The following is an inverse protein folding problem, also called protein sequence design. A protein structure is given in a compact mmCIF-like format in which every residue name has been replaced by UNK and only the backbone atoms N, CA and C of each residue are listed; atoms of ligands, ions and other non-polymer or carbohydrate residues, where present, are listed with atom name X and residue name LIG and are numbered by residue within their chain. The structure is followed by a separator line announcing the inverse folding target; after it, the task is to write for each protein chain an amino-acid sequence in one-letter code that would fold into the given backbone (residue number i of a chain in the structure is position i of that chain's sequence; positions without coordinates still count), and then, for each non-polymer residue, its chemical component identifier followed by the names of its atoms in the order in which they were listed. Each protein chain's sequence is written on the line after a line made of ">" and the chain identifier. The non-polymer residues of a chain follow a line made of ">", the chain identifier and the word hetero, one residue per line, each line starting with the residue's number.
data_IF_534825461463
#
_entry.id   IF_534825461463
#
_cell.length_a   1.000
_cell.length_b   1.000
_cell.length_c   1.000
_cell.angle_alpha   90.00
_cell.angle_beta   90.00
_cell.angle_gamma   90.00
#
_symmetry.space_group_name_H-M   'P 1'
#
loop_
_entity.id
_entity.type
_entity.pdbx_description
1 polymer ?
#
# COMPACT_ATOMS: atom_id res chain seq x y z
N UNK A 1 -2.11 -40.73 -20.64
CA UNK A 1 -3.14 -41.26 -19.86
C UNK A 1 -4.02 -40.90 -19.75
N UNK A 2 -5.01 -41.19 -20.92
CA UNK A 2 -6.64 -40.86 -20.70
C UNK A 2 -7.03 -41.24 -19.58
N UNK A 3 -7.73 -40.42 -18.19
CA UNK A 3 -8.85 -41.32 -17.56
C UNK A 3 -9.67 -42.03 -18.37
N UNK A 4 -9.78 -43.16 -17.94
CA UNK A 4 -10.95 -44.07 -18.44
C UNK A 4 -12.42 -43.32 -17.55
N UNK A 5 -13.12 -42.89 -18.81
CA UNK A 5 -14.41 -42.79 -17.73
C UNK A 5 -15.24 -43.91 -16.98
N UNK A 6 -14.47 -43.36 -15.55
CA UNK A 6 -14.87 -44.33 -14.36
C UNK A 6 -16.41 -45.07 -13.96
N UNK A 7 -17.28 -44.97 -15.24
CA UNK A 7 -18.78 -44.91 -15.39
C UNK A 7 -18.82 -46.74 -15.60
N UNK A 8 -18.02 -47.39 -16.00
CA UNK A 8 -17.96 -49.00 -16.07
C UNK A 8 -16.93 -49.72 -15.47
N UNK A 9 -16.04 -49.01 -14.53
CA UNK A 9 -15.14 -49.93 -13.62
C UNK A 9 -15.64 -50.38 -12.09
N UNK A 10 -15.63 -51.93 -12.08
CA UNK A 10 -16.32 -52.37 -10.58
C UNK A 10 -15.81 -51.15 -9.74
N UNK A 11 -14.81 -51.01 -9.28
CA UNK A 11 -14.03 -50.36 -8.33
C UNK A 11 -13.65 -49.17 -8.75
N UNK A 12 -13.96 -48.29 -8.01
CA UNK A 12 -14.66 -46.58 -7.66
C UNK A 12 -13.05 -46.50 -6.22
N UNK A 13 -12.17 -45.59 -6.41
CA UNK A 13 -11.07 -45.52 -5.71
C UNK A 13 -11.42 -43.75 -5.09
N UNK A 14 -12.30 -43.23 -5.68
CA UNK A 14 -12.87 -41.83 -5.33
C UNK A 14 -12.81 -41.77 -3.63
N UNK A 15 -12.59 -40.56 -3.34
CA UNK A 15 -12.61 -40.47 -1.85
C UNK A 15 -13.92 -40.05 -1.30
N UNK A 16 -14.42 -40.92 -0.26
CA UNK A 16 -15.30 -40.72 0.16
C UNK A 16 -15.99 -39.14 0.69
N UNK A 17 -16.98 -39.06 -0.16
CA UNK A 17 -17.71 -37.97 0.66
C UNK A 17 -18.45 -37.66 1.80
N UNK A 18 -19.15 -36.85 3.26
CA UNK A 18 -19.71 -37.32 4.04
C UNK A 18 -21.26 -37.93 3.70
N UNK A 19 -21.65 -38.06 2.36
CA UNK A 19 -22.98 -38.49 1.93
C UNK A 19 -22.52 -39.72 1.77
N UNK A 20 -21.59 -40.40 1.68
CA UNK A 20 -21.22 -42.04 0.70
C UNK A 20 -21.40 -42.41 2.36
N UNK A 21 -20.80 -42.50 3.31
CA UNK A 21 -20.66 -43.03 4.49
C UNK A 21 -21.74 -43.68 5.66
N UNK A 22 -21.46 -44.88 6.24
CA UNK A 22 -22.57 -45.30 6.99
C UNK A 22 -23.10 -44.20 8.45
N UNK A 23 -23.44 -44.57 8.83
CA UNK A 23 -24.05 -43.40 10.47
C UNK A 23 -23.11 -43.11 11.15
N UNK A 24 -22.10 -43.78 11.31
CA UNK A 24 -21.01 -43.77 11.89
C UNK A 24 -20.02 -43.10 11.67
N UNK A 25 -19.87 -42.53 9.68
CA UNK A 25 -19.12 -41.57 9.39
C UNK A 25 -19.33 -40.18 9.32
N UNK A 26 -18.23 -39.79 10.19
CA UNK A 26 -18.14 -38.42 10.12
C UNK A 26 -17.22 -37.90 9.59
N UNK A 27 -17.58 -36.39 8.28
CA UNK A 27 -16.56 -36.16 7.50
C UNK A 27 -16.73 -34.63 7.57
N UNK A 28 -15.56 -33.67 8.16
CA UNK A 28 -15.99 -32.02 8.27
C UNK A 28 -15.95 -32.06 7.02
N UNK A 29 -16.32 -30.45 6.67
CA UNK A 29 -16.96 -29.26 5.58
C UNK A 29 -15.59 -28.39 5.70
N UNK A 30 -14.47 -28.91 6.32
CA UNK A 30 -13.50 -27.75 6.31
C UNK A 30 -14.48 -26.22 6.82
N UNK A 31 -15.01 -26.30 7.36
CA UNK A 31 -16.03 -24.82 7.92
C UNK A 31 -14.91 -24.02 8.90
N UNK A 32 -14.09 -25.04 9.59
CA UNK A 32 -12.61 -24.58 10.41
C UNK A 32 -11.51 -23.83 9.49
N UNK A 33 -11.95 -23.67 8.09
CA UNK A 33 -10.63 -23.43 7.24
C UNK A 33 -11.32 -21.74 6.66
N UNK A 34 -10.32 -20.77 7.08
CA UNK A 34 -10.15 -19.36 6.09
C UNK A 34 -10.21 -19.46 4.64
N UNK A 35 -11.11 -18.72 4.07
CA UNK A 35 -11.14 -18.81 2.56
C UNK A 35 -9.25 -18.57 2.19
N UNK A 36 -9.07 -20.07 0.87
CA UNK A 36 -7.58 -19.63 0.68
C UNK A 36 -6.46 -19.92 1.61
N UNK A 37 -6.68 -20.73 3.03
CA UNK A 37 -6.43 -20.39 4.16
C UNK A 37 -5.77 -21.14 5.15
N UNK A 38 -5.70 -20.65 6.55
CA UNK A 38 -5.03 -21.67 7.30
C UNK A 38 -5.98 -22.05 8.46
N UNK A 39 -6.10 -23.38 8.88
CA UNK A 39 -7.50 -23.64 10.02
C UNK A 39 -7.63 -23.11 11.31
N UNK A 40 -8.18 -22.38 11.50
CA UNK A 40 -8.45 -21.41 12.43
C UNK A 40 -8.97 -22.52 13.39
N UNK A 41 -9.60 -23.84 13.57
CA UNK A 41 -9.85 -24.69 14.45
C UNK A 41 -11.03 -25.01 14.56
N UNK A 42 -12.26 -25.55 15.65
CA UNK A 42 -13.02 -25.94 16.22
C UNK A 42 -13.68 -23.90 16.53
N UNK A 43 -14.92 -23.58 16.77
CA UNK A 43 -15.42 -22.38 17.30
C UNK A 43 -15.86 -22.63 18.47
N UNK A 44 -15.58 -24.08 18.90
CA UNK A 44 -15.87 -24.50 20.48
C UNK A 44 -15.39 -25.96 20.67
N UNK A 45 -16.09 -26.75 21.76
CA UNK A 45 -15.44 -27.91 22.90
C UNK A 45 -17.04 -28.66 22.47
N UNK A 46 -16.53 -29.98 22.61
CA UNK A 46 -17.61 -31.06 22.80
C UNK A 46 -17.80 -30.95 24.42
N UNK A 47 -18.79 -31.03 24.97
CA UNK A 47 -18.47 -31.25 26.52
C UNK A 47 -19.34 -33.20 26.73
N UNK A 48 -18.91 -33.34 27.81
CA UNK A 48 -18.87 -34.68 27.91
C UNK A 48 -19.83 -35.22 29.06
N UNK A 49 -20.16 -33.97 29.70
CA UNK A 49 -21.28 -33.96 30.80
C UNK A 49 -21.97 -32.77 30.68
N UNK A 50 -23.46 -32.81 30.75
CA UNK A 50 -24.38 -31.73 30.86
C UNK A 50 -25.51 -31.74 29.78
N UNK A 51 -26.21 -30.45 29.65
CA UNK A 51 -27.29 -30.59 29.06
C UNK A 51 -26.78 -30.16 27.14
N UNK A 52 -26.23 -29.35 27.16
CA UNK A 52 -25.68 -28.84 26.25
C UNK A 52 -24.55 -29.99 25.93
N UNK A 53 -24.13 -30.75 24.28
CA UNK A 53 -23.31 -31.51 23.67
C UNK A 53 -22.08 -30.42 23.44
N UNK A 54 -22.50 -29.48 22.94
CA UNK A 54 -21.16 -28.49 22.51
C UNK A 54 -21.46 -27.43 22.63
N UNK A 55 -20.40 -26.73 23.33
CA UNK A 55 -20.39 -25.52 24.04
C UNK A 55 -19.54 -24.70 23.01
N UNK A 56 -20.35 -23.39 22.25
CA UNK A 56 -19.40 -22.31 21.25
C UNK A 56 -18.54 -21.34 22.67
N UNK A 57 -17.62 -21.54 21.71
CA UNK A 57 -16.76 -20.89 22.43
C UNK A 57 -16.70 -18.90 22.26
N UNK A 58 -17.68 -17.90 22.31
CA UNK A 58 -16.98 -16.54 21.64
C UNK A 58 -16.28 -16.33 21.00
N UNK A 59 -14.85 -16.42 21.78
CA UNK A 59 -13.48 -16.04 21.54
C UNK A 59 -12.98 -16.77 20.38
N UNK A 60 -13.35 -17.94 19.74
CA UNK A 60 -13.03 -18.41 18.81
C UNK A 60 -13.88 -18.31 17.90
N UNK A 61 -15.23 -17.95 18.08
CA UNK A 61 -16.20 -17.28 16.70
C UNK A 61 -15.56 -16.35 15.57
N UNK A 62 -15.75 -16.73 14.67
CA UNK A 62 -15.06 -15.53 13.54
C UNK A 62 -16.11 -14.88 13.45
N UNK A 63 -15.60 -13.23 13.65
CA UNK A 63 -16.71 -12.19 13.11
C UNK A 63 -15.81 -11.36 12.09
N UNK A 64 -16.64 -10.80 11.21
CA UNK A 64 -16.50 -10.12 9.79
C UNK A 64 -16.64 -8.72 10.34
N UNK A 65 -15.77 -7.77 10.60
CA UNK A 65 -15.91 -6.34 10.72
C UNK A 65 -15.78 -5.45 9.88
N UNK A 66 -16.78 -5.04 9.55
CA UNK A 66 -17.35 -4.51 8.63
C UNK A 66 -16.99 -2.66 9.39
N UNK A 67 -17.17 -1.71 8.10
CA UNK A 67 -17.09 -0.31 8.59
C UNK A 67 -18.29 0.17 8.93
N UNK A 68 -19.29 0.95 8.90
CA UNK A 68 -20.29 1.57 9.00
C UNK A 68 -21.31 1.65 8.01
N UNK A 69 -22.17 1.58 8.07
CA UNK A 69 -22.98 1.17 6.52
C UNK A 69 -22.95 2.36 5.69
N UNK A 70 -22.90 3.58 6.36
CA UNK A 70 -22.96 5.43 6.47
C UNK A 70 -21.81 5.31 6.06
N UNK A 71 -20.70 5.14 5.97
CA UNK A 71 -19.32 5.09 5.68
C UNK A 71 -19.37 4.50 4.18
N UNK A 72 -19.42 3.44 4.21
CA UNK A 72 -19.76 2.42 2.97
C UNK A 72 -20.37 3.43 1.92
N UNK A 73 -21.52 3.62 1.94
CA UNK A 73 -22.71 4.39 1.31
C UNK A 73 -22.32 6.19 0.82
N UNK A 74 -21.02 6.03 1.39
CA UNK A 74 -20.73 7.74 1.90
C UNK A 74 -19.00 7.76 0.84
N UNK A 75 -18.91 6.51 0.63
CA UNK A 75 -17.40 6.13 0.00
C UNK A 75 -17.26 6.20 -1.63
N UNK A 76 -16.45 7.48 -1.99
CA UNK A 76 -16.74 7.50 -3.68
C UNK A 76 -15.41 6.20 -4.20
N UNK A 77 -15.30 5.85 -2.65
CA UNK A 77 -14.62 4.16 -3.52
C UNK A 77 -15.40 3.12 -4.09
N UNK A 78 -15.16 3.09 -5.59
CA UNK A 78 -15.34 1.56 -6.10
C UNK A 78 -14.79 0.62 -6.71
N UNK A 79 -15.29 -0.62 -6.48
CA UNK A 79 -14.71 -2.38 -7.11
C UNK A 79 -13.79 -1.98 -8.25
N UNK A 80 -14.17 -0.62 -9.46
CA UNK A 80 -13.39 -1.03 -10.47
C UNK A 80 -13.13 0.60 -10.81
N UNK A 81 -12.07 0.75 -11.33
CA UNK A 81 -11.83 1.93 -11.63
C UNK A 81 -11.79 2.23 -13.27
N UNK A 82 -12.36 3.49 -14.00
CA UNK A 82 -12.28 3.49 -15.48
C UNK A 82 -10.88 3.76 -16.00
N UNK A 83 -11.22 2.82 -16.97
CA UNK A 83 -9.63 2.38 -18.09
C UNK A 83 -8.89 3.61 -18.11
N UNK A 84 -9.67 5.29 -18.47
CA UNK A 84 -9.09 6.19 -18.88
C UNK A 84 -8.28 6.70 -17.98
N UNK A 85 -8.93 6.73 -16.44
CA UNK A 85 -8.29 7.08 -15.43
C UNK A 85 -6.62 6.61 -14.95
N UNK A 86 -6.01 7.61 -15.01
CA UNK A 86 -4.77 7.60 -15.30
C UNK A 86 -4.26 8.78 -14.11
N UNK A 87 -3.01 8.02 -13.17
CA UNK A 87 -2.46 8.62 -11.96
C UNK A 87 -1.63 9.93 -12.51
N UNK A 88 -1.43 10.98 -12.23
CA UNK A 88 -0.66 11.65 -11.93
C UNK A 88 0.56 11.37 -11.58
N UNK A 89 1.68 11.79 -11.42
CA UNK A 89 2.95 11.61 -11.16
C UNK A 89 2.69 12.23 -9.40
N UNK A 90 1.86 13.32 -9.28
CA UNK A 90 1.42 13.71 -7.67
C UNK A 90 0.73 12.57 -7.05
N UNK A 91 -0.17 11.99 -7.56
CA UNK A 91 -1.02 11.31 -7.05
C UNK A 91 -0.48 9.86 -7.32
N UNK A 92 1.02 9.29 -7.97
CA UNK A 92 2.21 8.17 -7.57
C UNK A 92 2.69 8.89 -6.23
N UNK A 93 2.79 10.12 -5.95
CA UNK A 93 4.34 10.27 -5.10
C UNK A 93 2.90 10.41 -4.12
N UNK A 94 1.95 11.06 -3.55
CA UNK A 94 1.29 11.05 -2.76
C UNK A 94 0.91 10.22 -1.65
N UNK A 95 1.34 8.59 -1.53
CA UNK A 95 1.20 7.36 -0.58
C UNK A 95 2.47 7.02 -0.27
N UNK A 96 3.65 7.91 -0.23
CA UNK A 96 5.39 7.72 -0.08
C UNK A 96 6.24 7.71 -1.23
N UNK A 97 5.82 7.83 -2.44
CA UNK A 97 6.55 7.40 -3.26
C UNK A 97 7.18 5.90 -3.83
N UNK A 98 7.28 6.14 -5.08
CA UNK A 98 7.62 5.07 -5.28
C UNK A 98 8.90 4.32 -4.27
N UNK A 99 8.44 3.17 -3.79
CA UNK A 99 9.60 2.16 -3.32
C UNK A 99 10.62 1.61 -4.44
N UNK A 100 11.90 1.84 -3.51
CA UNK A 100 13.19 1.86 -4.62
C UNK A 100 13.60 0.40 -4.35
N UNK A 101 12.90 -0.42 -2.91
CA UNK A 101 13.78 -1.38 -3.08
C UNK A 101 12.51 -2.80 -3.31
N UNK A 102 13.51 -3.89 -4.18
CA UNK A 102 13.21 -5.03 -4.60
C UNK A 102 12.09 -5.76 -3.62
N UNK A 103 12.04 -5.31 -2.39
CA UNK A 103 10.87 -5.78 -1.45
C UNK A 103 9.72 -4.63 -1.22
N UNK A 104 9.59 -3.80 -2.04
CA UNK A 104 8.83 -2.77 -1.31
C UNK A 104 9.26 -1.68 0.13
N UNK A 105 8.03 -1.63 0.77
CA UNK A 105 8.49 -0.93 1.56
C UNK A 105 9.44 -1.15 2.59
N UNK A 106 10.86 -0.35 2.74
CA UNK A 106 11.74 -0.57 3.67
C UNK A 106 11.15 -0.34 5.30
N UNK A 107 11.23 -1.25 6.79
CA UNK A 107 11.28 -0.40 7.38
C UNK A 107 12.44 1.24 7.95
N UNK A 108 13.11 1.54 7.65
CA UNK A 108 14.13 2.98 7.44
C UNK A 108 12.91 3.86 6.83
N UNK A 109 12.70 3.58 5.69
CA UNK A 109 12.00 4.24 5.10
C UNK A 109 10.78 4.85 5.65
N UNK A 110 9.71 3.47 6.09
CA UNK A 110 8.67 3.69 6.89
C UNK A 110 8.83 4.80 7.92
N UNK A 111 10.20 4.90 8.89
CA UNK A 111 9.86 5.39 10.32
C UNK A 111 10.64 6.66 10.07
N UNK A 112 11.77 6.75 8.26
CA UNK A 112 11.60 8.26 8.28
C UNK A 112 10.52 9.66 7.75
N UNK A 113 9.91 8.45 7.07
CA UNK A 113 8.42 9.01 6.41
C UNK A 113 7.39 9.37 7.82
N UNK A 114 7.25 8.45 8.49
CA UNK A 114 6.73 8.57 9.78
C UNK A 114 7.10 9.99 10.50
N UNK A 115 8.37 9.74 10.88
CA UNK A 115 9.00 11.37 11.34
C UNK A 115 8.75 12.43 10.52
N UNK A 116 8.96 12.50 9.53
CA UNK A 116 8.87 13.30 8.65
C UNK A 116 7.11 14.18 9.01
N UNK A 117 5.95 13.12 8.78
CA UNK A 117 4.80 13.25 8.47
C UNK A 117 4.55 14.00 10.11
N UNK A 118 5.00 13.06 11.01
CA UNK A 118 5.00 13.50 12.01
C UNK A 118 5.37 14.80 12.81
N UNK A 119 6.78 15.48 12.53
CA UNK A 119 7.19 16.70 12.36
C UNK A 119 6.30 17.66 11.90
N UNK A 120 5.92 17.36 10.65
CA UNK A 120 5.13 18.55 10.05
C UNK A 120 3.79 18.38 10.57
N UNK A 121 2.96 17.78 11.18
CA UNK A 121 1.46 17.66 11.49
C UNK A 121 1.40 18.71 13.09
N UNK A 122 3.07 18.35 13.89
CA UNK A 122 3.51 19.35 15.06
C UNK A 122 3.70 20.80 14.55
N UNK A 123 4.09 21.11 13.77
CA UNK A 123 5.07 22.18 13.44
C UNK A 123 4.60 22.53 12.16
N UNK A 124 3.56 22.97 12.06
CA UNK A 124 2.85 23.51 10.46
C UNK A 124 3.37 24.98 10.33
N UNK A 125 3.81 25.72 11.13
CA UNK A 125 4.94 26.86 11.01
C UNK A 125 5.78 26.63 11.41
N UNK A 126 6.72 26.03 11.27
CA UNK A 126 8.48 25.69 11.60
C UNK A 126 8.47 25.84 10.17
N UNK A 127 9.89 26.40 9.44
CA UNK A 127 10.11 26.34 8.51
C UNK A 127 11.20 24.88 8.37
N UNK A 128 10.55 23.80 7.79
CA UNK A 128 11.82 22.77 7.22
C UNK A 128 12.68 23.46 6.92
N UNK A 129 13.98 22.98 7.43
CA UNK A 129 15.55 23.77 7.55
C UNK A 129 15.18 24.04 6.08
N UNK A 130 15.31 23.17 5.24
CA UNK A 130 15.44 23.47 3.73
C UNK A 130 14.28 23.29 2.67
N UNK A 131 13.49 23.82 2.91
CA UNK A 131 12.42 23.74 1.69
C UNK A 131 12.11 22.68 0.32
N UNK A 132 13.09 23.29 -0.11
CA UNK A 132 14.20 22.06 -1.60
C UNK A 132 14.25 20.96 -0.85
N UNK A 133 14.67 20.79 0.33
CA UNK A 133 14.50 19.30 0.87
C UNK A 133 13.33 18.59 1.32
N UNK A 134 12.15 19.16 0.91
CA UNK A 134 11.21 18.76 1.17
C UNK A 134 11.04 17.77 0.42
N UNK A 135 10.51 16.24 1.20
CA UNK A 135 10.08 14.93 0.64
C UNK A 135 9.61 15.09 -0.72
N UNK A 136 9.12 14.56 -1.77
CA UNK A 136 8.64 14.53 -2.93
C UNK A 136 7.02 14.12 -2.55
N UNK A 137 6.54 13.62 -1.80
CA UNK A 137 5.44 12.75 -1.43
C UNK A 137 4.46 13.98 -0.56
N UNK A 138 5.16 14.68 0.28
CA UNK A 138 4.70 16.16 0.31
C UNK A 138 4.79 17.41 -0.05
N UNK A 139 5.02 17.08 -1.11
CA UNK A 139 5.06 18.57 -2.15
C UNK A 139 3.64 17.87 -3.16
N UNK A 140 3.31 16.65 -3.32
CA UNK A 140 2.73 15.87 -4.08
C UNK A 140 1.29 16.21 -3.16
N UNK A 141 1.20 15.70 -1.92
CA UNK A 141 -0.24 15.97 -1.00
C UNK A 141 -0.06 17.36 -0.99
N UNK A 142 0.37 18.49 -0.93
CA UNK A 142 0.59 19.76 -1.60
C UNK A 142 -0.76 20.40 -2.43
N UNK A 143 0.17 19.94 -3.06
CA UNK A 143 -0.59 20.29 -4.78
C UNK A 143 -1.98 19.74 -5.19
N UNK A 144 -1.99 18.55 -4.35
CA UNK A 144 -3.28 17.84 -4.57
C UNK A 144 -4.41 18.43 -3.39
N UNK A 145 -3.82 19.55 -2.90
CA UNK A 145 -4.81 20.04 -1.48
C UNK A 145 -4.96 19.20 -0.37
N UNK A 146 -4.15 17.40 -0.37
CA UNK A 146 -4.06 16.70 0.81
C UNK A 146 -3.76 17.27 2.36
N UNK A 147 -2.99 18.19 1.97
CA UNK A 147 -2.17 19.00 3.13
C UNK A 147 -2.58 19.96 3.12
N UNK A 148 -2.78 20.95 4.26
CA UNK A 148 -2.31 22.42 4.20
C UNK A 148 -0.47 23.28 3.80
N UNK A 149 -0.76 23.95 3.33
CA UNK A 149 0.46 24.76 2.69
C UNK A 149 1.22 24.87 3.81
N UNK A 150 2.61 23.90 4.09
CA UNK A 150 3.06 24.63 5.66
C UNK A 150 3.82 26.52 4.99
N UNK A 151 3.73 27.21 6.08
CA UNK A 151 4.22 28.74 5.95
C UNK A 151 5.70 28.98 6.02
N UNK A 152 6.54 29.33 5.28
CA UNK A 152 8.24 29.31 5.42
C UNK A 152 7.92 30.88 5.58
N UNK A 153 8.18 31.38 7.02
CA UNK A 153 8.61 32.59 7.12
C UNK A 153 6.99 33.78 7.55
N UNK A 154 5.96 32.99 6.81
CA UNK A 154 5.15 33.77 6.70
C UNK A 154 4.57 33.60 4.93
N UNK A 155 5.40 33.28 4.21
CA UNK A 155 5.42 33.11 2.93
C UNK A 155 4.93 31.53 2.10
N UNK A 156 3.93 31.25 1.83
CA UNK A 156 3.98 30.11 0.77
C UNK A 156 4.59 29.37 0.74
N UNK A 157 5.03 28.07 0.32
CA UNK A 157 6.13 27.39 -0.05
C UNK A 157 6.53 27.51 -1.54
N UNK A 158 5.06 27.41 -2.49
CA UNK A 158 5.34 28.07 -3.98
C UNK A 158 6.40 29.05 -4.07
N UNK A 159 5.15 30.06 -3.87
CA UNK A 159 5.81 31.91 -3.63
C UNK A 159 7.34 31.59 -3.06
N UNK A 160 7.96 31.00 -2.19
CA UNK A 160 9.44 30.94 -1.71
C UNK A 160 10.37 30.19 -2.50
N UNK A 161 9.50 29.54 -3.50
CA UNK A 161 10.22 28.50 -4.20
C UNK A 161 10.71 29.28 -5.44
N UNK A 162 10.03 30.36 -5.66
CA UNK A 162 9.51 31.29 -7.08
C UNK A 162 11.03 32.53 -6.37
N UNK A 163 11.27 32.75 -5.40
CA UNK A 163 11.77 33.90 -5.01
C UNK A 163 13.24 33.21 -4.97
N UNK A 164 13.38 32.02 -5.14
CA UNK A 164 14.64 31.31 -4.59
C UNK A 164 15.39 31.16 -6.31
N UNK A 165 13.86 30.73 -7.26
CA UNK A 165 14.42 30.35 -8.65
C UNK A 165 14.73 31.85 -8.99
N UNK A 166 14.51 33.05 -8.74
CA UNK A 166 14.51 34.21 -9.13
C UNK A 166 15.79 34.83 -9.01
N UNK A 167 16.20 34.49 -7.59
CA UNK A 167 18.08 34.45 -7.10
C UNK A 167 18.78 33.52 -7.54
N UNK A 168 18.60 32.47 -8.48
CA UNK A 168 19.35 31.65 -9.02
C UNK A 168 19.44 32.26 -10.10
N UNK A 169 18.57 32.74 -11.06
CA UNK A 169 18.45 33.35 -12.33
C UNK A 169 19.25 34.60 -12.17
N UNK A 170 19.21 35.44 -11.22
CA UNK A 170 19.76 36.75 -11.23
C UNK A 170 21.50 36.40 -11.00
N UNK A 171 21.61 35.61 -10.09
CA UNK A 171 22.94 34.95 -9.79
C UNK A 171 23.99 34.59 -10.67
N UNK A 172 22.49 33.54 -11.63
CA UNK A 172 23.65 33.26 -12.93
C UNK A 172 24.09 34.25 -14.38
N UNK A 173 22.94 35.40 -14.38
CA UNK A 173 22.79 36.50 -15.19
C UNK A 173 24.17 37.53 -14.82
N UNK A 174 24.47 37.20 -13.26
CA UNK A 174 25.67 38.24 -13.10
C UNK A 174 27.00 37.39 -12.99
N UNK A 175 26.98 35.82 -13.07
CA UNK A 175 28.23 35.22 -12.90
C UNK A 175 28.41 35.11 -14.44
N UNK A 176 27.82 35.13 -15.66
CA UNK A 176 27.91 34.67 -17.24
C UNK A 176 27.97 33.55 -16.95
N UNK A 177 27.32 32.58 -15.78
CA UNK A 177 27.35 31.30 -15.91
C UNK A 177 25.89 30.57 -16.67
N UNK A 178 25.34 31.08 -17.41
CA UNK A 178 24.10 30.49 -17.87
C UNK A 178 24.36 29.35 -18.85
N UNK A 179 24.96 29.04 -19.03
CA UNK A 179 25.10 27.63 -19.70
C UNK A 179 25.39 26.56 -18.36
N UNK A 180 25.52 26.59 -17.01
CA UNK A 180 25.95 25.67 -15.61
C UNK A 180 24.46 25.70 -15.65
N UNK A 181 23.82 26.30 -15.38
CA UNK A 181 22.14 26.12 -14.44
C UNK A 181 21.53 25.66 -15.52
N UNK A 182 21.34 25.30 -16.52
CA UNK A 182 20.55 24.81 -17.12
C UNK A 182 21.13 22.63 -17.35
N UNK A 183 22.39 22.94 -16.78
CA UNK A 183 22.64 21.40 -16.70
C UNK A 183 22.18 20.85 -15.41
N UNK A 184 22.15 21.48 -14.08
CA UNK A 184 21.75 21.41 -12.63
C UNK A 184 20.00 21.24 -13.25
N UNK A 185 19.37 21.76 -13.77
CA UNK A 185 17.72 21.61 -13.84
C UNK A 185 17.61 20.33 -14.50
N UNK A 186 18.02 19.99 -15.47
CA UNK A 186 18.11 18.64 -16.39
C UNK A 186 18.88 17.49 -15.36
N UNK A 187 19.98 17.66 -14.59
CA UNK A 187 20.27 16.53 -13.79
C UNK A 187 19.09 16.15 -12.26
N UNK A 188 18.41 17.52 -11.54
CA UNK A 188 17.27 17.25 -11.19
C UNK A 188 16.43 16.45 -11.85
N UNK A 189 16.01 16.51 -12.86
CA UNK A 189 15.45 15.67 -13.71
C UNK A 189 15.21 13.94 -14.31
N UNK A 190 17.29 13.89 -14.27
CA UNK A 190 17.85 12.69 -14.45
C UNK A 190 18.52 11.76 -13.71
N UNK A 191 18.54 12.26 -12.37
CA UNK A 191 19.14 11.57 -11.70
C UNK A 191 18.46 10.57 -10.92
N UNK A 192 17.21 9.95 -11.59
CA UNK A 192 17.26 9.11 -11.56
C UNK A 192 16.96 7.97 -12.88
N UNK A 193 18.06 7.85 -13.08
CA UNK A 193 18.20 6.65 -14.35
C UNK A 193 18.95 5.71 -14.06
N UNK A 194 18.90 4.31 -13.25
CA UNK A 194 19.83 3.36 -13.23
C UNK A 194 20.88 2.97 -13.85
N UNK A 195 22.26 3.84 -13.40
CA UNK A 195 23.15 3.24 -14.67
C UNK A 195 23.11 1.62 -14.91
N UNK A 196 22.54 1.49 -16.09
CA UNK A 196 22.62 -0.04 -17.05
C UNK A 196 24.02 -0.38 -16.77
N UNK A 197 24.68 -1.36 -15.85
CA UNK A 197 25.74 -1.69 -16.29
C UNK A 197 26.02 -2.47 -17.01
N UNK A 198 26.71 -2.27 -18.52
CA UNK A 198 27.01 -3.11 -19.22
C UNK A 198 28.35 -3.80 -19.05
N UNK A 199 27.64 -4.86 -18.20
CA UNK A 199 28.81 -6.04 -17.92
C UNK A 199 28.34 -7.20 -19.57
N UNK A 200 29.77 -6.63 -20.66
CA UNK A 200 30.27 -7.55 -21.32
C UNK A 200 31.59 -7.87 -21.31
N UNK A 201 32.04 -9.14 -20.63
CA UNK A 201 33.42 -9.66 -20.76
C UNK A 201 32.64 -11.06 -20.72
N UNK A 202 33.12 -12.18 -21.62
CA UNK A 202 33.60 -13.62 -21.23
C UNK A 202 32.59 -14.76 -21.46
#
# INVERSE_FOLDING_TARGET
>A
MFPTVARLSKASRAPLTPKRGNKDFYKGTRQAYLPGGRRTGAPGRHVIRGSSKYQLLDEKVRVYVAPQIEDIEDSELKPYVSLGAKLTEDHKNAVFSKFRGPRGLTPERFLRVCREHTYARLHPNRPVENPLSAPGWMRAQINLKLMDEPKFGGIPLKEYQETILEKRRTIADETGAAADVRRHLEVVETDDVPQKGKDASS
#
